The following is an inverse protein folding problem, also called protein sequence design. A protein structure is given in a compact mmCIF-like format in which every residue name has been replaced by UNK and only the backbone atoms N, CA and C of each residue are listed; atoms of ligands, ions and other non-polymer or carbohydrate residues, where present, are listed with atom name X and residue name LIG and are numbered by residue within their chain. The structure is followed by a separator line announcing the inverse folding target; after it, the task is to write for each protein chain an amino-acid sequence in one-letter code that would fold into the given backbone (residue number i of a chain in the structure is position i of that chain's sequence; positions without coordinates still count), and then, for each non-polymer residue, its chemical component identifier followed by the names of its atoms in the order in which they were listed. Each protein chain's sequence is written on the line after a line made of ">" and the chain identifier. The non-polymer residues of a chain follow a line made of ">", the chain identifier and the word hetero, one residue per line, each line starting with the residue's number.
data_IF_602169333882
#
_entry.id   IF_602169333882
#
_cell.length_a   1.000
_cell.length_b   1.000
_cell.length_c   1.000
_cell.angle_alpha   90.00
_cell.angle_beta   90.00
_cell.angle_gamma   90.00
#
_symmetry.space_group_name_H-M   'P 1'
#
loop_
_entity.id
_entity.type
_entity.pdbx_description
1 polymer ?
#
# COMPACT_ATOMS: atom_id res chain seq x y z
N UNK A 1 -6.90 -20.36 7.63
CA UNK A 1 -7.11 -18.86 7.36
C UNK A 1 -7.38 -18.98 6.17
N UNK A 2 -8.47 -17.96 5.39
CA UNK A 2 -9.15 -18.03 4.05
C UNK A 2 -7.75 -17.26 2.85
N UNK A 3 -7.91 -17.45 1.93
CA UNK A 3 -6.99 -17.18 0.48
C UNK A 3 -6.86 -15.30 0.62
N UNK A 4 -7.78 -14.81 1.20
CA UNK A 4 -8.20 -13.66 1.34
C UNK A 4 -7.01 -12.71 2.45
N UNK A 5 -7.45 -13.65 3.53
CA UNK A 5 -6.50 -13.04 4.54
C UNK A 5 -4.57 -13.26 4.35
N UNK A 6 -4.41 -14.09 3.78
CA UNK A 6 -3.36 -14.61 3.61
C UNK A 6 -2.46 -13.55 2.84
N UNK A 7 -3.24 -13.36 1.39
CA UNK A 7 -3.27 -11.78 0.37
C UNK A 7 -3.06 -10.75 1.43
N UNK A 8 -3.60 -10.16 1.96
CA UNK A 8 -4.05 -9.19 3.04
C UNK A 8 -2.47 -9.26 4.05
N UNK A 9 -2.10 -10.45 4.02
CA UNK A 9 -0.87 -10.43 5.29
C UNK A 9 0.49 -9.85 4.36
N UNK A 10 0.22 -10.76 3.59
CA UNK A 10 1.56 -10.66 2.61
C UNK A 10 1.48 -9.11 1.87
N UNK A 11 0.56 -8.49 1.45
CA UNK A 11 0.22 -7.09 1.03
C UNK A 11 0.90 -6.26 1.93
N UNK A 12 0.54 -6.26 3.50
CA UNK A 12 1.30 -6.08 4.74
C UNK A 12 1.98 -5.84 4.74
N UNK A 13 2.70 -6.67 4.66
CA UNK A 13 4.31 -7.17 4.83
C UNK A 13 4.57 -6.80 4.27
N UNK A 14 4.86 -6.29 2.87
CA UNK A 14 5.27 -5.97 1.82
C UNK A 14 5.08 -3.61 1.54
N UNK A 15 3.95 -3.67 2.54
CA UNK A 15 3.89 -2.13 2.85
C UNK A 15 4.68 -1.79 4.12
N UNK A 16 5.16 -2.63 4.59
CA UNK A 16 6.57 -2.34 5.99
C UNK A 16 7.46 -2.31 5.49
N UNK A 17 7.85 -3.36 4.64
CA UNK A 17 9.14 -2.99 3.94
C UNK A 17 9.64 -2.05 3.00
N UNK A 18 8.39 -1.45 2.38
CA UNK A 18 8.08 -0.29 1.29
C UNK A 18 8.61 1.10 2.24
N UNK A 19 7.90 1.25 3.36
CA UNK A 19 8.27 2.37 4.59
C UNK A 19 9.50 2.23 4.92
N UNK A 20 9.98 0.77 5.36
CA UNK A 20 11.66 1.23 5.67
C UNK A 20 12.60 1.38 4.69
N UNK A 21 12.01 1.23 3.67
CA UNK A 21 13.11 1.76 2.00
C UNK A 21 12.68 3.35 2.30
N UNK A 22 11.69 3.66 1.88
CA UNK A 22 11.48 5.15 2.09
C UNK A 22 12.12 5.93 3.45
N UNK A 23 11.98 5.10 4.79
CA UNK A 23 12.61 6.37 5.68
C UNK A 23 14.11 6.00 5.21
N UNK A 24 15.03 4.80 4.94
CA UNK A 24 16.11 4.85 4.57
C UNK A 24 16.91 5.99 3.35
N UNK A 25 15.84 6.09 2.01
CA UNK A 25 15.67 7.10 1.04
C UNK A 25 16.28 8.10 1.34
N UNK A 26 15.10 8.66 2.24
CA UNK A 26 14.74 10.04 2.88
C UNK A 26 16.34 10.22 3.95
N UNK A 27 16.36 9.20 4.74
CA UNK A 27 17.96 9.40 5.86
C UNK A 27 19.22 9.86 4.58
N UNK A 28 19.62 9.24 3.43
CA UNK A 28 20.19 9.41 2.55
C UNK A 28 19.78 10.31 1.65
N UNK A 29 19.06 11.43 1.38
CA UNK A 29 18.55 12.37 0.70
C UNK A 29 17.95 11.96 -0.67
N UNK A 30 17.76 10.89 -0.80
CA UNK A 30 17.42 9.92 -1.90
C UNK A 30 16.23 10.80 -2.03
N UNK A 31 15.28 11.58 -2.13
CA UNK A 31 13.94 12.41 -2.09
C UNK A 31 13.07 11.52 -3.04
N UNK A 32 13.38 11.80 -4.05
CA UNK A 32 12.81 10.58 -5.55
C UNK A 32 12.45 9.52 -5.25
N UNK A 33 13.24 8.56 -4.61
CA UNK A 33 13.12 7.44 -4.40
C UNK A 33 12.34 6.95 -2.93
N UNK A 34 12.58 7.60 -2.03
CA UNK A 34 11.58 8.10 -0.95
C UNK A 34 10.18 8.19 -1.00
N UNK A 35 9.69 9.33 -1.67
CA UNK A 35 8.26 9.62 -2.61
C UNK A 35 8.10 7.95 -3.63
N UNK A 36 8.87 7.15 -4.14
CA UNK A 36 8.46 6.11 -4.76
C UNK A 36 7.99 5.23 -3.51
N UNK A 37 8.66 4.52 -2.90
CA UNK A 37 8.59 3.96 -1.85
C UNK A 37 7.25 3.99 -1.28
N UNK A 38 7.32 5.44 -0.53
CA UNK A 38 6.48 6.24 -0.01
C UNK A 38 4.57 5.44 -0.71
N UNK A 39 4.78 5.91 -1.65
CA UNK A 39 3.63 5.87 -3.14
C UNK A 39 3.26 4.17 -2.91
N UNK A 40 4.24 3.58 -2.82
CA UNK A 40 4.03 1.98 -3.01
C UNK A 40 3.76 1.49 -1.60
N UNK A 41 4.19 1.95 -0.31
CA UNK A 41 3.70 1.76 0.75
C UNK A 41 2.24 1.88 1.25
N UNK A 42 1.54 3.06 0.93
CA UNK A 42 0.25 3.47 0.76
C UNK A 42 -0.61 2.37 -0.23
N UNK A 43 -0.40 2.30 -1.36
CA UNK A 43 -0.72 1.08 -2.20
C UNK A 43 -1.02 -0.13 -1.72
N UNK A 44 0.23 -0.63 -1.18
CA UNK A 44 0.05 -2.12 -0.95
C UNK A 44 -0.53 -2.48 0.87
N UNK A 45 -0.63 -1.35 1.19
CA UNK A 45 -1.87 -1.18 2.71
C UNK A 45 -3.09 -0.82 2.59
N UNK A 46 -3.26 -0.30 1.48
CA UNK A 46 -4.61 -0.18 0.66
C UNK A 46 -5.06 -1.48 0.30
N UNK A 47 -4.23 -2.16 -0.36
CA UNK A 47 -4.42 -3.47 -1.22
C UNK A 47 -4.80 -4.19 0.25
N UNK A 48 -4.18 -4.24 1.23
CA UNK A 48 -4.34 -5.26 1.96
C UNK A 48 -5.56 -4.94 2.94
N UNK A 49 -5.97 -3.96 2.78
CA UNK A 49 -7.26 -3.25 3.47
C UNK A 49 -8.73 -4.06 2.99
N UNK A 50 -8.80 -3.58 1.53
CA UNK A 50 -9.38 -4.49 0.78
C UNK A 50 -9.99 -5.83 0.17
N UNK A 51 -8.05 -6.39 0.48
CA UNK A 51 -8.54 -7.61 0.47
C UNK A 51 -9.04 -8.53 1.93
N UNK A 52 -8.85 -7.65 2.99
CA UNK A 52 -9.31 -8.37 4.51
C UNK A 52 -10.53 -8.00 4.55
N UNK A 53 -11.17 -6.50 3.48
CA UNK A 53 -12.69 -6.79 3.14
C UNK A 53 -13.22 -8.11 2.21
N UNK A 54 -12.62 -8.63 1.68
CA UNK A 54 -13.11 -9.55 0.55
C UNK A 54 -13.72 -8.79 -0.32
N UNK A 55 -13.44 -7.45 -0.73
CA UNK A 55 -13.45 -6.87 -2.09
C UNK A 55 -12.50 -7.13 -2.71
N UNK A 56 -12.57 -7.41 -4.34
CA UNK A 56 -11.61 -8.00 -5.19
C UNK A 56 -10.97 -6.37 -5.76
N UNK A 57 -10.01 -6.36 -5.75
CA UNK A 57 -8.91 -5.18 -6.00
C UNK A 57 -8.45 -5.45 -7.78
N UNK A 58 -9.17 -5.03 -8.98
CA UNK A 58 -8.39 -5.09 -10.53
C UNK A 58 -7.71 -4.24 -10.85
N UNK A 59 -7.69 -3.02 -10.24
CA UNK A 59 -7.13 -1.21 -10.35
C UNK A 59 -6.62 -0.76 -9.59
N UNK A 60 -5.38 -0.31 -9.99
CA UNK A 60 -4.64 0.57 -9.05
C UNK A 60 -4.68 1.80 -8.97
N UNK A 61 -5.23 2.19 -10.01
CA UNK A 61 -5.47 3.84 -9.87
C UNK A 61 -6.71 4.67 -9.29
N UNK A 62 -8.00 4.13 -9.70
CA UNK A 62 -9.15 4.46 -9.33
C UNK A 62 -9.86 3.97 -8.14
N UNK A 63 -9.17 2.72 -7.75
CA UNK A 63 -9.85 2.58 -6.76
C UNK A 63 -9.46 2.94 -5.26
N UNK A 64 -8.40 3.03 -5.70
CA UNK A 64 -6.99 3.71 -4.46
C UNK A 64 -7.74 4.85 -4.42
N UNK A 65 -7.99 5.81 -5.29
CA UNK A 65 -8.25 7.22 -5.21
C UNK A 65 -9.52 7.12 -4.63
N UNK A 66 -10.80 6.44 -5.19
CA UNK A 66 -12.21 6.41 -4.38
C UNK A 66 -12.45 6.34 -2.91
N UNK A 67 -11.59 5.43 -2.62
CA UNK A 67 -11.17 4.98 -1.16
C UNK A 67 -10.72 6.50 -0.06
N UNK A 68 -10.27 7.10 -0.52
CA UNK A 68 -9.85 8.71 -0.13
C UNK A 68 -10.60 9.74 -0.46
N UNK A 69 -11.86 9.30 -1.53
CA UNK A 69 -12.94 10.12 -2.46
C UNK A 69 -14.04 10.83 -1.57
N UNK A 70 -14.13 9.48 -0.76
CA UNK A 70 -15.85 10.10 0.42
C UNK A 70 -15.47 11.02 1.74
N UNK A 71 -14.85 12.09 1.65
CA UNK A 71 -14.62 13.13 2.32
C UNK A 71 -14.66 14.41 2.13
N UNK A 72 -15.94 14.91 1.25
CA UNK A 72 -15.82 15.86 1.22
C UNK A 72 -17.54 16.00 1.01
#
# INVERSE_FOLDING_TARGET
>A
MSFYEEFARKFFAESRKDLGRAKKAFSSHDYSDAVFHSQQCVEKAVKAMIEAKREYVCNHGPTLASIFGESV
#
